data_IF_606020339412
#
_entry.id   IF_606020339412
#
_cell.length_a   1.000
_cell.length_b   1.000
_cell.length_c   1.000
_cell.angle_alpha   90.00
_cell.angle_beta   90.00
_cell.angle_gamma   90.00
#
_symmetry.space_group_name_H-M   'P 1'
#
loop_
_entity.id
_entity.type
_entity.pdbx_description
1 polymer ?
#
# COMPACT_ATOMS: atom_id res chain seq x y z
N UNK A 1 1.14 19.87 9.53
CA UNK A 1 0.29 20.31 10.53
C UNK A 1 -0.26 18.91 10.87
N UNK A 2 -0.04 18.00 11.99
CA UNK A 2 -0.88 16.99 12.28
C UNK A 2 -2.21 17.73 12.61
N UNK A 3 -3.38 17.11 11.65
CA UNK A 3 -4.39 17.22 12.20
C UNK A 3 -4.93 16.10 13.02
N UNK A 4 -5.17 15.95 14.27
CA UNK A 4 -5.61 14.79 15.49
C UNK A 4 -7.10 14.35 14.66
N UNK A 5 -7.38 13.01 14.47
CA UNK A 5 -8.97 13.13 14.52
C UNK A 5 -9.71 13.65 14.85
N UNK A 6 -11.14 14.42 15.29
CA UNK A 6 -11.89 14.69 15.91
C UNK A 6 -11.93 13.83 17.07
N UNK A 7 -12.11 14.19 18.02
CA UNK A 7 -12.27 13.29 19.12
C UNK A 7 -13.78 12.29 18.96
N UNK A 8 -13.75 11.18 19.10
CA UNK A 8 -14.60 10.08 19.24
C UNK A 8 -14.88 9.67 17.67
N UNK A 9 -14.16 9.79 16.73
CA UNK A 9 -14.33 9.06 15.51
C UNK A 9 -13.36 8.17 15.48
N UNK A 10 -14.15 6.73 15.16
CA UNK A 10 -13.13 5.76 15.47
C UNK A 10 -11.98 5.21 14.46
N UNK A 11 -11.04 4.60 14.87
CA UNK A 11 -10.06 4.71 13.70
C UNK A 11 -10.76 4.29 12.43
N UNK A 12 -9.68 4.52 10.99
CA UNK A 12 -10.12 3.78 10.14
C UNK A 12 -9.69 2.27 10.11
N UNK A 13 -8.47 2.23 10.67
CA UNK A 13 -8.20 0.56 10.68
C UNK A 13 -7.59 0.48 12.35
N UNK A 14 -8.09 -0.70 13.00
CA UNK A 14 -7.38 -0.47 14.52
C UNK A 14 -7.35 -2.36 14.59
N UNK A 15 -6.27 -2.64 15.09
CA UNK A 15 -5.68 -4.21 15.22
C UNK A 15 -5.80 -3.88 17.00
N UNK A 16 -6.49 -5.24 17.95
CA UNK A 16 -6.32 -5.38 18.98
C UNK A 16 -6.22 -6.72 19.05
N UNK A 17 -4.24 -6.80 19.80
CA UNK A 17 -4.16 -7.88 19.66
C UNK A 17 -4.07 -9.17 19.21
N UNK A 18 -3.98 -8.67 17.77
CA UNK A 18 -4.44 -9.55 16.48
C UNK A 18 -2.87 -10.74 16.44
N UNK A 19 -3.34 -11.75 16.29
CA UNK A 19 -2.55 -13.19 16.34
C UNK A 19 -2.60 -13.69 15.30
N UNK A 20 -1.93 -14.07 14.02
CA UNK A 20 -2.24 -15.32 12.74
C UNK A 20 -0.95 -16.53 13.22
N UNK A 21 -1.79 -17.19 13.15
CA UNK A 21 -0.96 -18.55 12.78
C UNK A 21 -1.36 -20.00 11.32
N UNK A 22 -0.32 -20.11 11.05
CA UNK A 22 -0.62 -21.00 10.03
C UNK A 22 0.19 -22.62 10.94
N UNK A 23 -1.08 -22.91 11.41
CA UNK A 23 -0.10 -24.50 11.89
C UNK A 23 1.16 -24.27 13.16
N UNK A 24 1.97 -24.75 13.12
CA UNK A 24 2.79 -24.35 14.01
C UNK A 24 3.61 -22.55 13.78
N UNK A 25 3.69 -22.27 12.49
CA UNK A 25 4.33 -21.05 12.29
C UNK A 25 3.32 -19.86 12.49
N UNK A 26 3.89 -18.53 12.92
CA UNK A 26 3.04 -17.66 13.36
C UNK A 26 3.49 -16.89 12.49
N UNK A 27 3.00 -15.81 11.64
CA UNK A 27 3.07 -15.06 11.31
C UNK A 27 2.91 -13.38 11.50
N UNK A 28 1.79 -13.01 12.41
CA UNK A 28 2.02 -12.27 13.36
C UNK A 28 1.61 -12.54 14.67
N UNK A 29 2.26 -11.81 15.83
CA UNK A 29 1.89 -12.01 17.33
C UNK A 29 1.68 -11.01 18.01
N UNK A 30 0.34 -10.55 17.93
CA UNK A 30 -0.47 -9.75 19.11
C UNK A 30 -0.43 -8.56 18.84
N UNK A 31 -0.15 -8.19 17.38
CA UNK A 31 -0.40 -7.21 16.51
C UNK A 31 -1.52 -6.02 17.10
N UNK A 32 -0.94 -4.50 17.19
CA UNK A 32 -1.72 -3.61 18.10
C UNK A 32 -1.40 -2.44 17.55
N UNK A 33 -2.18 -1.60 16.95
CA UNK A 33 -2.17 -0.32 16.43
C UNK A 33 -3.68 0.22 16.07
N UNK A 34 -3.77 1.54 15.69
CA UNK A 34 -4.81 2.48 15.16
C UNK A 34 -4.34 3.54 14.27
N UNK A 35 -4.80 3.62 13.13
CA UNK A 35 -4.99 4.54 12.22
C UNK A 35 -6.08 5.72 11.99
N UNK A 36 -5.67 6.84 12.61
CA UNK A 36 -7.30 7.73 12.47
C UNK A 36 -7.76 7.47 11.26
N UNK A 37 -8.78 7.68 11.32
CA UNK A 37 -9.31 8.31 9.86
C UNK A 37 -9.60 10.05 10.55
N UNK A 38 -8.80 10.75 9.02
CA UNK A 38 -8.89 11.77 9.12
C UNK A 38 -9.88 12.32 8.07
N UNK A 39 -10.98 13.05 8.36
CA UNK A 39 -11.83 13.63 7.31
C UNK A 39 -10.86 14.44 6.08
N UNK A 40 -11.32 13.68 4.29
CA UNK A 40 -10.79 14.47 3.53
C UNK A 40 -9.12 14.26 3.31
N UNK A 41 -8.45 13.46 4.14
CA UNK A 41 -7.04 13.18 3.70
C UNK A 41 -6.71 11.82 4.26
N UNK A 42 -6.81 11.05 3.41
CA UNK A 42 -5.95 9.92 3.81
C UNK A 42 -5.00 9.81 4.14
N UNK A 43 -4.07 8.35 4.93
CA UNK A 43 -2.49 8.25 5.02
C UNK A 43 -2.23 7.58 4.02
N UNK A 44 -1.21 7.61 3.16
CA UNK A 44 -0.59 6.88 2.44
C UNK A 44 1.22 6.01 3.44
N UNK A 45 0.58 4.99 3.58
CA UNK A 45 1.50 3.85 4.68
C UNK A 45 2.26 2.85 3.83
N UNK A 46 3.56 3.36 3.81
CA UNK A 46 4.44 1.99 3.34
C UNK A 46 4.69 0.66 4.41
N UNK A 47 4.94 -0.38 3.54
CA UNK A 47 4.92 -1.41 4.82
C UNK A 47 6.14 -1.86 4.28
N UNK A 48 7.42 -2.23 4.77
CA UNK A 48 8.41 -3.02 4.18
C UNK A 48 8.92 -4.19 5.67
N UNK A 49 10.02 -4.83 5.30
CA UNK A 49 10.49 -5.76 5.99
C UNK A 49 10.75 -6.99 5.76
N UNK A 50 11.42 -7.69 6.50
CA UNK A 50 11.84 -9.12 5.91
C UNK A 50 10.77 -10.34 4.93
N UNK A 51 11.08 -10.62 4.03
CA UNK A 51 10.60 -11.88 3.10
C UNK A 51 9.97 -12.07 4.31
N UNK A 52 8.49 -13.25 4.25
CA UNK A 52 8.01 -14.11 5.09
C UNK A 52 7.43 -13.24 6.58
N UNK A 53 7.83 -12.07 6.74
CA UNK A 53 7.39 -11.75 8.16
C UNK A 53 5.95 -10.88 8.29
N UNK A 54 4.99 -11.66 7.35
CA UNK A 54 3.55 -11.42 7.39
C UNK A 54 2.91 -9.85 7.07
N UNK A 55 3.70 -9.28 6.09
CA UNK A 55 3.30 -8.15 5.35
C UNK A 55 1.97 -8.40 4.41
N UNK A 56 1.64 -9.36 3.87
CA UNK A 56 0.15 -9.73 3.10
C UNK A 56 -0.46 -10.15 3.83
N UNK A 57 0.28 -11.27 4.70
CA UNK A 57 -0.76 -11.27 6.14
C UNK A 57 -1.94 -10.49 6.74
N UNK A 58 -0.99 -9.29 6.84
CA UNK A 58 -1.60 -8.04 7.78
C UNK A 58 -2.67 -7.30 6.63
N UNK A 59 -2.04 -6.89 5.43
CA UNK A 59 -3.10 -6.28 4.46
C UNK A 59 -4.18 -7.18 3.94
N UNK A 60 -3.99 -8.71 4.09
CA UNK A 60 -5.31 -9.95 4.45
C UNK A 60 -5.81 -9.61 5.18
N UNK A 61 -5.62 -9.57 6.63
CA UNK A 61 -6.64 -9.22 7.58
C UNK A 61 -7.39 -7.97 7.48
N UNK A 62 -6.97 -6.83 6.94
CA UNK A 62 -7.36 -5.48 6.54
C UNK A 62 -8.79 -6.22 5.76
N UNK A 63 -8.25 -6.56 4.42
CA UNK A 63 -9.32 -7.16 3.11
C UNK A 63 -10.48 -7.65 4.04
N UNK A 64 -10.13 -8.35 4.65
CA UNK A 64 -11.45 -9.86 5.41
C UNK A 64 -11.00 -11.18 4.49
N UNK A 65 -10.16 -10.89 4.09
CA UNK A 65 -9.72 -12.00 3.10
C UNK A 65 -8.81 -13.63 4.07
N UNK A 66 -8.42 -12.88 5.25
CA UNK A 66 -7.90 -13.86 6.55
C UNK A 66 -8.87 -13.27 7.67
N UNK A 67 -9.02 -13.81 8.70
CA UNK A 67 -9.47 -13.91 9.95
C UNK A 67 -8.22 -13.88 11.19
N UNK A 68 -8.37 -13.00 11.88
CA UNK A 68 -7.45 -13.31 13.01
C UNK A 68 -7.32 -14.62 13.86
N UNK A 69 -6.54 -15.50 14.50
CA UNK A 69 -6.09 -16.58 15.10
C UNK A 69 -6.92 -16.37 16.58
N UNK A 70 -6.00 -15.22 16.88
CA UNK A 70 -6.65 -14.40 18.42
C UNK A 70 -6.70 -12.93 18.32
N UNK A 71 -7.26 -12.34 18.78
CA UNK A 71 -7.58 -10.52 18.65
C UNK A 71 -8.97 -10.26 18.02
N UNK A 72 -8.72 -9.25 17.45
CA UNK A 72 -9.64 -8.53 16.58
C UNK A 72 -9.09 -7.39 15.20
N UNK A 73 -9.46 -7.45 14.42
CA UNK A 73 -9.30 -6.52 13.55
C UNK A 73 -10.64 -5.23 13.11
N UNK A 74 -10.71 -4.35 13.20
CA UNK A 74 -11.66 -3.06 13.00
C UNK A 74 -11.14 -2.26 11.83
N UNK A 75 -12.66 -1.98 11.34
CA UNK A 75 -12.10 -0.97 10.40
C UNK A 75 -13.70 -0.10 10.48
N UNK A 76 -13.04 1.03 10.89
CA UNK A 76 -14.30 2.47 11.67
C UNK A 76 -15.38 1.55 12.56
N UNK A 77 -14.37 0.79 14.11
CA UNK A 77 -14.80 0.13 14.68
C UNK A 77 -15.89 -0.64 14.29
N UNK A 78 -15.78 -1.26 13.28
CA UNK A 78 -16.71 -2.54 12.95
C UNK A 78 -15.57 -3.52 12.57
N UNK A 79 -15.79 -4.63 13.55
CA UNK A 79 -15.19 -5.92 13.44
C UNK A 79 -15.56 -6.59 11.96
N UNK A 80 -14.25 -6.74 11.36
CA UNK A 80 -13.42 -6.85 9.72
C UNK A 80 -14.32 -8.61 9.58
N UNK A 81 -15.14 -9.08 9.31
CA UNK A 81 -15.69 -10.18 9.23
C UNK A 81 -15.56 -11.10 7.54
N UNK A 82 -15.15 -9.96 6.86
CA UNK A 82 -15.12 -10.83 5.01
C UNK A 82 -14.88 -9.59 4.02
N UNK A 83 -14.91 -9.46 2.93
CA UNK A 83 -14.38 -8.42 2.00
C UNK A 83 -15.43 -7.56 2.16
N UNK A 84 -15.53 -6.33 1.94
CA UNK A 84 -16.09 -5.42 1.67
C UNK A 84 -15.50 -4.09 1.07
N UNK A 85 -16.64 -3.62 -0.07
CA UNK A 85 -16.86 -2.18 -0.43
C UNK A 85 -16.01 -1.40 -0.37
N UNK A 86 -15.58 -0.77 0.74
CA UNK A 86 -15.29 0.10 1.79
C UNK A 86 -13.31 -0.33 1.39
N UNK A 87 -12.95 -1.52 1.12
CA UNK A 87 -11.61 -2.06 0.83
C UNK A 87 -11.54 -2.40 -0.14
N UNK A 88 -10.73 -1.66 -1.22
CA UNK A 88 -10.08 -2.22 -2.55
C UNK A 88 -8.78 -2.95 -2.15
N UNK A 89 -8.32 -4.38 -3.05
CA UNK A 89 -6.98 -4.58 -3.05
C UNK A 89 -6.51 -5.18 -4.44
N UNK A 90 -5.59 -4.64 -4.65
CA UNK A 90 -4.63 -4.66 -5.71
C UNK A 90 -3.50 -5.88 -5.20
N UNK A 91 -3.44 -6.89 -5.78
CA UNK A 91 -2.19 -8.21 -5.42
C UNK A 91 -1.08 -7.82 -6.42
N UNK A 92 -0.16 -8.46 -6.03
CA UNK A 92 1.30 -8.40 -6.87
C UNK A 92 1.33 -9.03 -8.36
N UNK A 93 0.48 -10.07 -8.41
CA UNK A 93 -0.18 -10.33 -9.88
C UNK A 93 -1.17 -9.68 -10.68
N UNK A 94 -1.14 -9.17 -11.91
CA UNK A 94 -2.16 -8.81 -12.19
C UNK A 94 -3.81 -9.23 -12.34
N UNK A 95 -4.72 -8.82 -11.59
CA UNK A 95 -6.00 -9.12 -11.41
C UNK A 95 -7.23 -8.34 -12.53
N UNK A 96 -6.62 -8.25 -13.49
CA UNK A 96 -7.99 -8.00 -14.01
C UNK A 96 -8.66 -9.44 -14.73
N UNK A 97 -9.75 -9.27 -15.01
CA UNK A 97 -10.70 -10.66 -15.49
C UNK A 97 -10.26 -10.47 -17.11
N UNK A 98 -9.99 -11.50 -17.34
CA UNK A 98 -9.09 -11.76 -18.77
C UNK A 98 -10.01 -11.44 -19.92
N UNK A 99 -11.43 -11.99 -19.35
CA UNK A 99 -12.95 -12.73 -20.48
C UNK A 99 -13.58 -10.55 -20.77
N UNK A 100 -13.05 -9.76 -19.96
CA UNK A 100 -13.26 -8.57 -19.78
C UNK A 100 -12.86 -7.32 -20.45
N UNK A 101 -12.78 -6.36 -21.23
CA UNK A 101 -12.13 -5.50 -21.94
C UNK A 101 -11.62 -4.06 -20.73
N UNK A 102 -10.98 -3.68 -20.86
CA UNK A 102 -11.07 -2.85 -19.86
C UNK A 102 -11.71 -2.06 -19.16
N UNK A 103 -12.69 -1.47 -20.08
CA UNK A 103 -14.09 -0.79 -19.58
C UNK A 103 -14.57 -1.64 -19.03
N UNK A 104 -15.16 -2.64 -19.23
CA UNK A 104 -15.59 -3.18 -18.60
C UNK A 104 -15.14 -4.40 -17.30
N UNK A 105 -13.89 -4.18 -17.23
CA UNK A 105 -13.01 -3.80 -15.97
C UNK A 105 -13.64 -3.40 -14.76
N UNK A 106 -13.21 -2.16 -15.16
CA UNK A 106 -13.95 -1.13 -14.45
C UNK A 106 -15.15 -0.72 -14.25
N UNK A 107 -16.25 -0.88 -14.97
CA UNK A 107 -17.24 -1.30 -14.44
C UNK A 107 -18.20 -2.49 -14.01
N UNK A 108 -17.42 -3.45 -13.40
CA UNK A 108 -17.49 -4.34 -12.61
C UNK A 108 -18.02 -4.16 -11.37
N UNK A 109 -17.16 -3.40 -11.06
CA UNK A 109 -17.49 -3.13 -9.51
C UNK A 109 -18.39 -2.20 -9.35
N UNK A 110 -18.39 -1.18 -10.11
CA UNK A 110 -20.27 -0.07 -10.15
C UNK A 110 -21.46 -0.89 -10.39
N UNK A 111 -21.43 -2.25 -11.31
CA UNK A 111 -22.32 -2.58 -11.63
C UNK A 111 -22.64 -3.25 -10.33
N UNK A 112 -22.32 -3.60 -9.48
CA UNK A 112 -22.37 -4.40 -8.02
C UNK A 112 -22.87 -3.26 -7.51
N UNK A 113 -22.25 -2.63 -7.36
CA UNK A 113 -22.33 -1.54 -5.96
C UNK A 113 -22.80 -0.37 -6.45
N UNK A 114 -23.43 0.08 -7.67
CA UNK A 114 -23.87 1.27 -8.20
C UNK A 114 -25.00 1.87 -7.27
N UNK A 115 -26.11 1.01 -7.08
CA UNK A 115 -27.57 1.49 -6.27
C UNK A 115 -26.90 2.05 -5.02
N UNK A 116 -25.85 1.36 -4.70
CA UNK A 116 -25.46 1.94 -3.00
C UNK A 116 -24.56 3.34 -3.00
N UNK A 117 -24.19 3.59 -4.35
CA UNK A 117 -23.30 4.48 -4.65
C UNK A 117 -24.19 5.68 -5.23
N UNK A 118 -25.35 5.82 -5.50
CA UNK A 118 -26.54 6.60 -5.84
C UNK A 118 -25.84 6.82 -7.66
N UNK A 119 -25.47 5.41 -8.35
CA UNK A 119 -24.90 5.64 -9.47
C UNK A 119 -25.44 4.82 -9.92
N UNK A 120 -26.64 4.78 -11.29
CA UNK A 120 -27.75 3.99 -12.08
C UNK A 120 -26.89 4.38 -13.67
N UNK A 121 -27.00 3.68 -14.76
CA UNK A 121 -27.54 3.85 -16.23
C UNK A 121 -26.02 4.49 -16.75
N UNK A 122 -25.81 5.69 -17.17
CA UNK A 122 -25.20 6.40 -17.69
C UNK A 122 -24.31 6.81 -16.89
N UNK A 123 -24.61 7.09 -15.85
CA UNK A 123 -23.71 7.78 -14.67
C UNK A 123 -22.79 6.87 -14.30
N UNK A 124 -23.14 4.97 -14.74
CA UNK A 124 -21.71 4.36 -14.37
C UNK A 124 -20.48 4.00 -15.17
N UNK A 125 -21.45 4.28 -16.88
CA UNK A 125 -20.32 4.49 -17.47
C UNK A 125 -19.55 5.76 -17.30
N UNK A 126 -19.93 6.65 -17.50
CA UNK A 126 -19.37 8.18 -17.39
C UNK A 126 -18.06 8.09 -16.39
N UNK A 127 -18.62 7.04 -15.18
CA UNK A 127 -17.55 7.43 -14.17
C UNK A 127 -16.39 6.51 -14.81
N UNK A 128 -16.87 4.97 -15.20
CA UNK A 128 -15.63 4.14 -15.83
C UNK A 128 -14.94 4.64 -16.47
N UNK A 129 -15.35 5.83 -17.70
CA UNK A 129 -14.79 5.93 -18.84
C UNK A 129 -13.71 7.41 -17.77
N UNK A 130 -14.12 7.95 -16.68
CA UNK A 130 -13.27 9.29 -16.41
C UNK A 130 -12.03 8.81 -15.72
N UNK A 131 -12.29 7.46 -15.30
CA UNK A 131 -11.29 6.87 -14.32
C UNK A 131 -10.25 6.54 -15.66
N UNK A 132 -10.66 5.66 -16.74
CA UNK A 132 -10.10 5.11 -17.64
C UNK A 132 -9.03 5.90 -18.17
N UNK A 133 -9.45 7.37 -18.72
CA UNK A 133 -9.31 8.44 -19.02
C UNK A 133 -7.53 8.99 -17.78
N UNK A 134 -7.99 9.29 -16.51
CA UNK A 134 -7.07 9.83 -15.28
C UNK A 134 -6.05 8.51 -15.24
N UNK A 135 -6.13 7.37 -15.96
CA UNK A 135 -5.07 6.09 -15.44
C UNK A 135 -4.54 6.43 -17.08
N UNK A 136 -4.96 6.48 -17.92
CA UNK A 136 -4.08 7.05 -19.40
C UNK A 136 -4.40 5.92 -20.51
N UNK A 137 -5.65 5.65 -20.24
CA UNK A 137 -6.09 4.32 -21.09
C UNK A 137 -7.18 4.05 -21.61
N UNK A 138 -7.45 5.77 -21.96
CA UNK A 138 -8.71 6.18 -22.77
C UNK A 138 -8.58 5.11 -24.26
N UNK A 139 -7.78 5.24 -24.90
CA UNK A 139 -7.30 5.04 -26.27
C UNK A 139 -7.22 3.08 -26.21
N UNK A 140 -7.72 2.40 -25.02
CA UNK A 140 -7.34 0.45 -24.95
C UNK A 140 -8.98 0.46 -24.25
N UNK A 141 -9.71 1.14 -24.08
CA UNK A 141 -10.67 0.99 -23.25
C UNK A 141 -11.42 -0.12 -23.60
N UNK A 142 -11.40 -0.90 -24.84
CA UNK A 142 -11.91 -1.55 -25.77
C UNK A 142 -11.17 -3.24 -25.66
N UNK A 143 -9.51 -2.92 -25.52
CA UNK A 143 -8.93 -3.77 -25.43
C UNK A 143 -8.98 -4.82 -24.51
N UNK A 144 -8.64 -5.94 -24.40
CA UNK A 144 -8.55 -7.12 -23.09
C UNK A 144 -7.12 -6.86 -22.58
N UNK A 145 -7.25 -7.57 -21.42
CA UNK A 145 -6.36 -7.75 -20.60
C UNK A 145 -4.61 -8.32 -21.27
N UNK A 146 -4.91 -9.40 -21.90
CA UNK A 146 -3.94 -9.89 -22.88
C UNK A 146 -3.37 -9.03 -23.93
N UNK A 147 -3.79 -8.07 -24.68
CA UNK A 147 -3.38 -7.01 -25.74
C UNK A 147 -2.74 -5.91 -24.72
N UNK A 148 -2.45 -5.93 -23.11
CA UNK A 148 -2.16 -4.49 -22.62
C UNK A 148 -0.73 -4.87 -21.51
N UNK A 149 0.32 -3.83 -22.47
CA UNK A 149 1.74 -4.44 -21.51
C UNK A 149 1.33 -4.61 -19.72
N UNK A 150 2.46 -4.87 -19.01
CA UNK A 150 1.98 -5.36 -17.93
C UNK A 150 2.10 -3.77 -16.74
N UNK A 151 2.43 -2.58 -17.42
CA UNK A 151 1.65 -1.23 -16.69
C UNK A 151 0.57 -0.70 -17.13
N UNK A 152 -0.03 -1.22 -18.38
CA UNK A 152 -1.36 -0.94 -18.31
C UNK A 152 -2.46 -1.97 -17.85
N UNK A 153 -1.97 -2.72 -17.75
CA UNK A 153 -2.72 -4.09 -17.18
C UNK A 153 -3.06 -3.44 -15.39
N UNK A 154 -1.79 -2.78 -14.97
CA UNK A 154 -1.47 -2.53 -13.20
C UNK A 154 -2.20 -0.99 -13.04
N UNK A 155 -2.51 -0.31 -14.36
CA UNK A 155 -3.28 0.95 -14.72
C UNK A 155 -4.76 0.55 -14.50
N UNK A 156 -5.18 -0.77 -15.40
CA UNK A 156 -6.89 -0.96 -15.08
C UNK A 156 -6.76 -1.62 -13.49
N UNK A 157 -6.25 -2.33 -13.12
CA UNK A 157 -6.03 -2.92 -11.31
C UNK A 157 -6.30 -1.83 -10.68
N UNK A 158 -5.59 -0.89 -10.83
CA UNK A 158 -5.61 0.69 -9.81
C UNK A 158 -7.22 1.61 -10.24
N UNK A 159 -7.56 1.75 -11.78
CA UNK A 159 -8.92 2.22 -12.08
C UNK A 159 -9.93 1.43 -11.16
N UNK A 160 -10.13 0.14 -11.08
CA UNK A 160 -11.21 -1.05 -11.09
C UNK A 160 -11.13 -0.89 -9.17
N UNK A 161 -9.96 -0.68 -8.68
CA UNK A 161 -10.17 -0.87 -7.27
C UNK A 161 -10.76 0.50 -7.01
N UNK A 162 -9.99 1.61 -7.69
CA UNK A 162 -10.77 2.77 -7.03
C UNK A 162 -12.17 3.59 -7.62
N UNK A 163 -12.61 2.67 -8.60
CA UNK A 163 -14.43 3.39 -9.21
C UNK A 163 -15.30 3.00 -8.16
N UNK A 164 -15.11 2.06 -7.07
CA UNK A 164 -15.65 2.10 -6.06
C UNK A 164 -15.73 2.76 -4.78
N UNK A 165 -15.22 4.32 -5.02
CA UNK A 165 -14.25 4.71 -3.84
C UNK A 165 -14.23 3.82 -2.81
N UNK A 166 -13.10 3.28 -2.68
CA UNK A 166 -13.10 2.69 -1.45
C UNK A 166 -12.16 3.39 -0.36
N UNK A 167 -12.92 3.16 1.27
CA UNK A 167 -12.03 4.12 2.08
C UNK A 167 -10.38 3.83 2.28
N UNK A 168 -9.82 2.31 2.08
CA UNK A 168 -8.98 1.68 2.36
C UNK A 168 -8.18 1.87 0.92
N UNK A 169 -7.15 1.36 0.64
CA UNK A 169 -6.46 0.85 -0.51
C UNK A 169 -5.64 -0.26 -0.06
N UNK A 170 -5.68 -1.52 -0.64
CA UNK A 170 -4.43 -2.01 0.12
C UNK A 170 -3.62 -2.61 -0.90
N UNK A 171 -2.59 -2.45 -0.86
CA UNK A 171 -1.48 -2.88 -2.47
C UNK A 171 -0.52 -3.72 -1.87
N UNK A 172 -0.13 -4.82 -2.41
CA UNK A 172 0.70 -6.00 -2.39
C UNK A 172 1.69 -6.04 -3.50
N UNK A 173 2.48 -5.42 -3.08
CA UNK A 173 4.11 -5.39 -3.98
C UNK A 173 3.77 -4.66 -5.34
N UNK A 174 2.74 -3.79 -5.81
CA UNK A 174 2.19 -3.60 -6.90
C UNK A 174 2.90 -3.46 -8.22
N UNK A 175 4.20 -3.04 -7.84
CA UNK A 175 4.89 -2.86 -8.96
C UNK A 175 6.45 -3.66 -9.00
N UNK A 176 6.49 -5.12 -8.13
CA UNK A 176 7.51 -5.39 -8.32
C UNK A 176 7.90 -6.15 -9.72
N UNK A 177 6.43 -6.29 -10.84
CA UNK A 177 6.50 -6.82 -11.90
C UNK A 177 7.12 -6.02 -13.31
N UNK A 178 7.35 -4.77 -12.73
CA UNK A 178 7.46 -3.80 -13.70
C UNK A 178 8.92 -3.67 -14.20
N UNK A 179 9.06 -2.59 -15.06
CA UNK A 179 10.44 -2.42 -15.50
C UNK A 179 10.72 -1.06 -14.89
N UNK A 180 11.81 -0.62 -14.80
CA UNK A 180 12.12 0.71 -13.72
C UNK A 180 11.30 1.70 -14.67
N UNK A 181 11.40 2.47 -15.90
CA UNK A 181 10.73 3.28 -16.56
C UNK A 181 9.38 3.25 -16.28
N UNK A 182 8.41 2.06 -16.32
CA UNK A 182 6.94 2.14 -15.97
C UNK A 182 6.53 1.86 -14.70
N UNK A 183 7.77 2.04 -13.45
CA UNK A 183 7.41 1.55 -12.67
C UNK A 183 7.59 2.75 -11.97
N UNK A 184 8.45 3.91 -12.15
CA UNK A 184 8.65 5.37 -11.90
C UNK A 184 6.91 6.12 -12.34
N UNK A 185 6.79 5.82 -13.45
CA UNK A 185 5.45 6.87 -13.99
C UNK A 185 4.33 6.39 -12.96
N UNK A 186 4.38 4.66 -12.78
CA UNK A 186 3.16 4.57 -11.77
C UNK A 186 3.27 4.50 -10.44
N UNK A 187 4.37 5.27 -10.06
CA UNK A 187 4.61 5.53 -8.89
C UNK A 187 4.17 7.32 -8.73
N UNK A 188 4.93 7.95 -9.68
CA UNK A 188 3.94 9.56 -10.03
C UNK A 188 2.33 9.28 -10.05
N UNK A 189 2.05 8.71 -11.07
CA UNK A 189 0.65 8.46 -11.14
C UNK A 189 -0.18 7.77 -9.90
N UNK A 190 0.48 7.32 -9.01
CA UNK A 190 -0.71 6.88 -8.01
C UNK A 190 -0.43 7.69 -6.82
N UNK A 191 0.40 8.31 -6.71
CA UNK A 191 0.57 9.63 -5.34
C UNK A 191 -0.20 11.05 -6.30
N UNK A 192 -0.72 10.81 -7.45
CA UNK A 192 -1.65 11.71 -7.94
C UNK A 192 -3.17 11.39 -7.93
N UNK A 193 -3.69 9.88 -7.51
CA UNK A 193 -4.43 9.52 -7.93
C UNK A 193 -5.00 9.61 -6.33
N UNK A 194 -3.80 9.30 -5.72
CA UNK A 194 -3.92 9.12 -4.21
C UNK A 194 -4.56 10.59 -3.41
N UNK A 195 -4.17 11.79 -3.82
CA UNK A 195 -4.18 13.62 -3.54
C UNK A 195 -5.86 13.65 -3.76
N UNK A 196 -6.11 13.10 -4.95
CA UNK A 196 -7.66 13.23 -5.92
C UNK A 196 -8.75 12.14 -4.96
N UNK A 197 -8.00 10.78 -4.94
CA UNK A 197 -9.15 9.86 -4.12
C UNK A 197 -9.26 10.22 -2.51
N UNK A 198 -8.18 10.84 -2.27
CA UNK A 198 -8.21 11.13 -0.43
C UNK A 198 -8.52 9.65 0.62
N UNK A 199 -8.36 8.32 -0.19
CA UNK A 199 -8.37 7.03 0.74
C UNK A 199 -7.02 6.58 1.15
N UNK A 200 -6.97 5.99 2.47
CA UNK A 200 -6.26 5.30 3.08
C UNK A 200 -5.42 4.58 2.22
N UNK A 201 -3.82 4.78 1.83
CA UNK A 201 -3.32 3.31 1.19
C UNK A 201 -2.91 2.68 2.61
N UNK A 202 -2.49 0.98 2.05
CA UNK A 202 -1.30 0.41 2.50
C UNK A 202 -0.31 0.31 1.97
N UNK A 203 0.55 -0.13 1.63
CA UNK A 203 0.65 -0.50 0.04
C UNK A 203 2.49 -0.97 1.14
N UNK A 204 2.56 -2.58 0.47
CA UNK A 204 3.44 -3.27 0.72
C UNK A 204 4.98 -3.30 -0.24
N UNK A 205 5.79 -2.89 0.33
CA UNK A 205 7.24 -2.95 -1.02
C UNK A 205 8.61 -3.67 -0.12
N UNK A 206 9.52 -3.98 -1.07
CA UNK A 206 10.73 -4.38 -0.91
C UNK A 206 11.67 -2.96 -0.88
N UNK A 207 11.88 -2.13 -1.62
CA UNK A 207 12.52 -0.85 -2.17
C UNK A 207 11.99 0.22 -0.68
N UNK A 208 13.40 0.46 -0.10
CA UNK A 208 13.14 1.73 0.83
C UNK A 208 12.64 3.22 -0.10
N UNK A 209 13.25 3.44 -1.45
CA UNK A 209 12.98 4.67 -1.99
C UNK A 209 12.00 4.72 -2.41
N UNK A 210 10.82 3.34 -3.23
CA UNK A 210 9.58 3.52 -3.18
C UNK A 210 8.62 3.44 -1.84
N UNK A 211 9.19 3.16 -1.01
CA UNK A 211 8.47 3.58 0.17
C UNK A 211 8.69 4.79 0.86
N UNK A 212 9.87 5.56 0.28
CA UNK A 212 9.79 6.84 0.80
C UNK A 212 9.25 7.75 0.03
N UNK A 213 9.37 7.30 -1.61
CA UNK A 213 8.22 8.51 -2.22
C UNK A 213 7.21 8.55 -2.17
N UNK A 214 6.26 7.09 -1.96
CA UNK A 214 4.59 7.26 -2.44
C UNK A 214 4.27 7.56 -1.07
N UNK A 215 4.71 6.86 0.66
CA UNK A 215 4.38 6.93 1.91
C UNK A 215 4.41 8.53 2.30
N UNK A 216 3.52 8.92 2.89
CA UNK A 216 3.13 9.82 4.25
C UNK A 216 4.41 9.43 5.24
N UNK A 217 4.00 7.94 5.23
CA UNK A 217 4.01 7.03 6.63
C UNK A 217 5.14 6.18 6.41
N UNK A 218 6.00 5.52 7.18
CA UNK A 218 7.08 3.99 6.39
C UNK A 218 6.83 3.50 7.90
N UNK A 219 6.00 1.93 7.72
CA UNK A 219 6.33 0.72 8.73
C UNK A 219 7.45 -0.07 8.31
N UNK A 220 7.92 -0.44 9.56
CA UNK A 220 9.44 -1.01 9.18
C UNK A 220 8.58 -2.57 10.17
N UNK A 221 8.92 -3.66 9.69
CA UNK A 221 7.92 -4.89 10.13
C UNK A 221 9.44 -5.55 10.58
N UNK A 222 9.34 -6.60 11.79
CA UNK A 222 10.60 -7.24 12.18
C UNK A 222 10.60 -8.80 11.75
N UNK A 223 11.73 -9.73 11.57
CA UNK A 223 10.79 -10.98 10.99
C UNK A 223 9.88 -11.47 11.76
N UNK A 224 9.23 -12.56 11.23
CA UNK A 224 9.07 -13.30 11.89
C UNK A 224 8.71 -13.89 13.43
N UNK A 225 7.74 -13.70 14.38
CA UNK A 225 6.33 -13.22 13.98
C UNK A 225 6.51 -11.41 13.71
N UNK A 226 5.61 -11.27 13.04
CA UNK A 226 5.73 -9.83 12.64
C UNK A 226 5.43 -8.83 13.52
N UNK A 227 5.63 -8.00 13.50
CA UNK A 227 5.62 -6.74 14.30
C UNK A 227 5.92 -5.26 13.81
N UNK A 228 5.35 -4.42 14.12
CA UNK A 228 5.84 -3.26 13.83
C UNK A 228 6.87 -2.32 15.10
N UNK A 229 8.07 -2.21 14.14
CA UNK A 229 9.39 -2.46 15.04
C UNK A 229 9.64 -0.84 14.71
N UNK A 230 9.18 -0.18 13.86
CA UNK A 230 9.20 1.22 13.50
C UNK A 230 8.05 2.04 12.65
N UNK A 231 7.87 3.37 13.29
CA UNK A 231 6.43 4.04 12.32
C UNK A 231 7.23 5.26 11.89
N UNK A 232 7.98 5.57 11.18
CA UNK A 232 8.55 6.70 10.64
C UNK A 232 7.61 7.83 10.00
N UNK A 233 7.54 9.24 10.46
CA UNK A 233 6.89 9.71 9.73
C UNK A 233 7.37 11.55 9.33
N UNK A 234 8.14 12.10 10.71
CA UNK A 234 8.37 13.14 10.31
C UNK A 234 9.93 13.67 9.65
N UNK A 235 10.42 12.12 9.13
CA UNK A 235 11.66 11.98 8.56
C UNK A 235 11.24 11.99 6.71
N UNK A 236 10.09 11.55 6.32
CA UNK A 236 9.55 11.63 4.99
C UNK A 236 9.07 12.57 4.41
N UNK A 237 9.57 13.40 3.39
CA UNK A 237 9.53 14.07 3.09
C UNK A 237 8.18 14.61 1.84
N UNK A 238 7.57 15.44 1.70
CA UNK A 238 6.31 15.45 0.75
C UNK A 238 6.98 15.23 -0.99
N UNK A 239 5.80 14.29 -1.66
CA UNK A 239 6.44 14.13 -2.83
C UNK A 239 5.48 14.09 -3.87
N UNK A 240 4.66 15.10 -3.70
CA UNK A 240 3.18 15.43 -4.43
C UNK A 240 3.82 16.54 -5.42
N UNK A 241 3.77 16.09 -6.40
CA UNK A 241 4.08 17.21 -7.51
C UNK A 241 5.61 17.11 -8.15
N UNK A 242 6.45 16.00 -7.79
CA UNK A 242 7.38 16.00 -7.62
C UNK A 242 8.18 14.82 -8.83
N UNK A 243 8.41 14.67 -9.79
CA UNK A 243 8.68 13.31 -10.35
C UNK A 243 9.67 12.20 -9.47
N UNK A 244 9.37 11.47 -9.89
CA UNK A 244 10.43 10.09 -8.49
C UNK A 244 12.18 10.86 -8.88
N UNK A 245 12.34 10.70 -9.63
CA UNK A 245 13.79 11.11 -10.15
C UNK A 245 14.47 12.56 -9.62
N UNK A 246 13.80 13.44 -10.24
CA UNK A 246 13.62 14.55 -9.23
C UNK A 246 13.58 14.87 -7.53
N UNK A 247 12.83 13.40 -7.29
CA UNK A 247 12.44 13.55 -5.68
C UNK A 247 13.92 12.76 -4.94
N UNK A 248 14.02 12.05 -6.28
CA UNK A 248 15.41 10.99 -5.74
C UNK A 248 16.81 12.23 -5.45
N UNK A 249 17.09 12.97 -6.04
CA UNK A 249 18.23 14.07 -5.74
C UNK A 249 17.85 15.18 -5.05
N UNK A 250 17.33 15.50 -4.43
CA UNK A 250 16.97 16.45 -3.33
C UNK A 250 17.42 15.48 -1.47
N UNK A 251 17.76 16.54 -1.31
CA UNK A 251 18.62 16.09 -0.04
C UNK A 251 17.87 15.72 1.34
N UNK A 252 16.33 16.23 1.23
CA UNK A 252 16.05 15.79 2.44
C UNK A 252 15.13 14.09 1.90
N UNK A 253 15.30 13.98 0.83
CA UNK A 253 14.67 13.20 -0.25
C UNK A 253 15.92 11.81 0.09
N UNK A 254 17.08 12.25 0.37
CA UNK A 254 18.47 11.03 0.02
C UNK A 254 18.21 11.33 1.83
N UNK A 255 17.97 11.99 2.93
CA UNK A 255 18.12 11.50 4.47
C UNK A 255 17.32 10.99 4.42
N UNK A 256 15.70 10.93 4.46
CA UNK A 256 14.89 10.36 4.27
C UNK A 256 15.12 8.77 4.05
N UNK A 257 15.23 8.62 2.70
CA UNK A 257 16.12 6.99 2.83
C UNK A 257 17.48 6.30 3.53
N UNK A 258 18.35 7.44 3.64
CA UNK A 258 18.90 6.71 4.56
C UNK A 258 18.37 6.44 6.43
N UNK A 259 17.69 7.18 6.91
CA UNK A 259 17.11 7.03 7.86
C UNK A 259 16.59 5.66 7.62
N UNK A 260 15.57 5.71 6.92
CA UNK A 260 14.69 4.42 6.84
C UNK A 260 15.82 3.29 6.43
N UNK A 261 16.73 3.36 5.72
CA UNK A 261 17.71 2.18 5.10
C UNK A 261 18.47 0.95 6.57
N UNK A 262 18.58 2.86 7.53
CA UNK A 262 19.30 2.25 8.98
C UNK A 262 18.08 1.72 9.92
N UNK A 263 16.94 1.73 9.81
CA UNK A 263 16.22 1.74 10.79
C UNK A 263 15.66 0.40 9.96
N UNK A 264 15.57 -0.25 9.03
CA UNK A 264 15.52 -1.55 7.97
C UNK A 264 16.89 -2.32 8.09
N UNK A 265 17.65 -2.00 8.31
CA UNK A 265 18.87 -2.97 8.71
C UNK A 265 19.10 -3.38 9.79
N UNK A 266 18.50 -2.70 11.08
CA UNK A 266 18.87 -2.87 12.42
C UNK A 266 17.76 -3.77 12.95
N UNK A 267 16.44 -3.89 12.08
CA UNK A 267 15.40 -4.90 12.22
C UNK A 267 15.70 -6.43 11.21
N UNK A 268 16.56 -6.22 10.42
CA UNK A 268 17.13 -7.33 9.38
C UNK A 268 18.28 -8.11 10.28
N UNK A 269 18.98 -7.52 11.57
CA UNK A 269 19.98 -8.44 11.80
C UNK A 269 21.43 -8.19 11.22
N UNK A 270 21.05 -7.44 9.98
CA UNK A 270 22.49 -6.91 9.28
C UNK A 270 23.67 -5.16 9.97
N UNK A 271 24.70 -5.70 10.55
CA UNK A 271 25.38 -4.40 10.91
C UNK A 271 25.29 -3.58 10.30
N UNK A 272 25.20 -2.19 10.07
CA UNK A 272 25.31 -0.97 9.88
C UNK A 272 26.77 -0.87 9.26
N UNK A 273 26.72 -0.53 8.21
CA UNK A 273 28.18 -0.59 7.37
C UNK A 273 29.64 0.41 7.86
N UNK A 274 29.44 0.62 9.17
CA UNK A 274 30.35 1.40 10.05
C UNK A 274 30.99 0.48 10.93
N UNK A 275 30.28 -0.54 11.85
CA UNK A 275 30.91 -1.54 12.52
C UNK A 275 31.64 -2.08 12.29
N UNK A 276 32.30 -2.85 10.99
CA UNK A 276 33.16 -3.72 10.56
C UNK A 276 34.88 -3.52 10.37
N UNK A 277 34.96 -2.05 10.99
CA UNK A 277 36.61 -1.77 11.12
C UNK A 277 36.52 -2.10 12.22
N UNK A 278 36.11 -2.27 13.69
CA UNK A 278 36.80 -2.47 14.92
C UNK A 278 36.93 -3.85 15.29
N UNK A 279 36.53 -4.78 14.68
CA UNK A 279 36.86 -6.31 14.85
C UNK A 279 38.25 -6.86 13.95
N UNK A 280 38.70 -6.17 13.44
CA UNK A 280 39.89 -6.50 12.61
C UNK A 280 41.55 -6.66 13.01
N UNK A 281 41.02 -5.20 14.07
CA UNK A 281 42.43 -4.87 14.57
C UNK A 281 43.14 -5.88 15.97
N UNK A 282 42.48 -6.85 16.39
CA UNK A 282 43.35 -7.44 17.65
C UNK A 282 43.62 -8.83 17.42
N UNK A 283 44.68 -9.44 16.22
CA UNK A 283 45.00 -10.21 16.13
C UNK A 283 46.51 -9.94 15.57
N UNK A 284 47.64 -9.44 15.72
CA UNK A 284 48.68 -10.16 15.54
C UNK A 284 49.89 -8.84 16.21
N UNK A 285 49.94 -9.42 17.46
CA UNK A 285 51.62 -8.99 17.95
C UNK A 285 52.06 -10.44 18.33
N UNK A 286 53.61 -10.43 17.83
CA UNK A 286 54.57 -11.75 18.37
C UNK A 286 54.02 -12.53 19.57
#
# INVERSE_FOLDING_TARGET
VSSAAPAGTPPIVEFRRATVRFGSFTALHEVSFAVPDVPERGEFITIIGPSGCGKSTLLNLISGFATPTEGEVLVRGARVRGPGRDRGMIFQQYSSFPHLTVRENVLFGLRLNGREMGLEGRALYERADRLIEEVGLAEHATKYPHQLSGGQQQRVAIARSLAVEPSILLMDEPFSALDEPTRLEMQELLVELWDRTRCTIFCVTHSVTEAVYLGDRVWIFTAAPGQIAYDIREAIPPTLGVPPLEAQERPEFKEAVRVVTEAFLRVSGVPAAGARSAAGARQDRP
#
